data_IF_969674023928
#
_entry.id   IF_969674023928
#
_cell.length_a   1.000
_cell.length_b   1.000
_cell.length_c   1.000
_cell.angle_alpha   90.00
_cell.angle_beta   90.00
_cell.angle_gamma   90.00
#
_symmetry.space_group_name_H-M   'P 1'
#
loop_
_entity.id
_entity.type
_entity.pdbx_description
1 polymer ?
#
# COMPACT_ATOMS: atom_id res chain seq x y z
N UNK A 1 16.21 18.87 3.06
CA UNK A 1 15.25 18.22 2.49
C UNK A 1 14.58 17.52 4.42
N UNK A 2 13.38 18.49 4.32
CA UNK A 2 12.44 18.10 5.36
C UNK A 2 11.73 16.75 6.25
N UNK A 3 12.34 16.40 7.14
CA UNK A 3 11.47 15.32 7.85
C UNK A 3 10.78 15.34 8.32
N UNK A 4 9.32 15.02 7.49
CA UNK A 4 7.91 15.70 8.74
C UNK A 4 7.99 14.91 9.84
N UNK A 5 8.19 15.43 10.79
CA UNK A 5 7.85 14.83 11.85
C UNK A 5 6.43 13.76 11.99
N UNK A 6 6.83 12.82 11.33
CA UNK A 6 5.40 11.37 11.53
C UNK A 6 4.81 11.69 13.12
N UNK A 7 3.88 11.81 13.35
CA UNK A 7 3.29 11.42 14.81
C UNK A 7 3.29 9.92 15.54
N UNK A 8 3.76 9.06 14.35
CA UNK A 8 4.21 7.56 14.76
C UNK A 8 5.83 7.33 14.65
N UNK A 9 5.82 6.46 15.48
CA UNK A 9 7.04 5.96 15.94
C UNK A 9 6.67 4.45 15.51
N UNK A 10 7.40 3.84 14.75
CA UNK A 10 7.69 2.53 14.41
C UNK A 10 9.19 1.75 14.55
N UNK A 11 9.05 0.59 14.59
CA UNK A 11 10.41 -0.37 15.25
C UNK A 11 11.19 -0.36 13.95
N UNK A 12 12.57 -0.33 13.30
CA UNK A 12 12.51 -0.36 11.64
C UNK A 12 12.93 -2.19 12.05
N UNK A 13 12.72 -2.84 10.60
CA UNK A 13 13.80 -3.83 10.19
C UNK A 13 15.13 -3.86 11.45
N UNK A 14 15.26 -5.06 11.86
CA UNK A 14 16.79 -4.69 12.65
C UNK A 14 17.85 -5.52 11.44
N UNK A 15 17.24 -6.08 10.00
CA UNK A 15 17.89 -6.08 9.49
C UNK A 15 19.21 -5.36 8.72
N UNK A 16 19.95 -5.57 8.37
CA UNK A 16 20.92 -4.65 7.54
C UNK A 16 22.11 -5.25 6.26
N UNK A 17 21.60 -5.09 5.28
CA UNK A 17 22.46 -5.46 4.01
C UNK A 17 22.80 -4.47 3.04
N UNK A 18 24.91 -5.54 3.80
CA UNK A 18 25.74 -4.77 2.81
C UNK A 18 25.64 -2.93 3.82
N UNK A 19 25.47 -3.02 5.08
CA UNK A 19 25.61 -1.90 5.29
C UNK A 19 24.41 -0.85 5.47
N UNK A 20 23.05 -1.65 4.34
CA UNK A 20 21.93 -0.40 4.04
C UNK A 20 21.19 -1.11 5.11
N UNK A 21 19.94 0.20 5.65
CA UNK A 21 18.47 -0.58 6.27
C UNK A 21 17.85 -1.29 5.03
N UNK A 22 17.49 -2.57 5.49
CA UNK A 22 16.22 -3.12 4.33
C UNK A 22 14.98 -2.73 4.19
N UNK A 23 14.05 -2.00 5.41
CA UNK A 23 13.18 -1.29 5.92
C UNK A 23 12.72 -0.42 5.28
N UNK A 24 11.63 -0.75 4.47
CA UNK A 24 10.91 0.44 3.76
C UNK A 24 10.42 1.19 4.62
N UNK A 25 10.06 2.97 4.21
CA UNK A 25 9.83 4.00 5.19
C UNK A 25 8.48 4.42 4.53
N UNK A 26 7.70 4.14 3.49
CA UNK A 26 6.47 4.47 3.15
C UNK A 26 5.35 4.25 4.34
N UNK A 27 4.67 5.69 4.16
CA UNK A 27 3.09 5.82 4.92
C UNK A 27 2.61 4.23 4.87
N UNK A 28 1.76 3.98 5.94
CA UNK A 28 0.56 2.76 5.69
C UNK A 28 -0.05 2.90 4.64
N UNK A 29 -0.44 2.25 3.79
CA UNK A 29 -1.57 2.60 2.75
C UNK A 29 -3.09 2.83 3.40
N UNK A 30 -3.84 3.10 2.38
CA UNK A 30 -5.56 3.71 3.28
C UNK A 30 -5.85 2.03 2.72
N UNK A 31 -6.75 2.22 3.54
CA UNK A 31 -8.45 1.01 3.09
C UNK A 31 -8.85 1.35 1.69
N UNK A 32 -8.51 0.26 0.95
CA UNK A 32 -8.63 0.39 -0.58
C UNK A 32 -7.54 1.01 -1.52
N UNK A 33 -6.49 1.59 -1.17
CA UNK A 33 -5.40 2.20 -1.82
C UNK A 33 -4.72 1.72 -3.07
N UNK A 34 -5.04 0.33 -2.99
CA UNK A 34 -4.23 -0.64 -4.23
C UNK A 34 -5.32 -1.16 -4.87
N UNK A 35 -6.12 -1.45 -4.39
CA UNK A 35 -7.78 -2.50 -4.95
C UNK A 35 -7.27 -2.78 -7.05
N UNK A 36 -8.08 -1.36 -7.34
CA UNK A 36 -7.84 -0.95 -8.70
C UNK A 36 -6.98 -1.34 -9.53
N UNK A 37 -5.17 -0.95 -8.70
CA UNK A 37 -3.90 -1.60 -9.79
C UNK A 37 -3.92 -3.04 -9.28
N UNK A 38 -4.43 -3.78 -8.19
CA UNK A 38 -4.18 -5.20 -8.24
C UNK A 38 -4.93 -5.77 -9.18
N UNK A 39 -6.11 -5.60 -9.32
CA UNK A 39 -7.29 -6.06 -9.78
C UNK A 39 -6.99 -5.66 -11.53
N UNK A 40 -6.63 -5.03 -11.85
CA UNK A 40 -6.03 -4.78 -13.22
C UNK A 40 -4.92 -5.38 -13.90
N UNK A 41 -4.12 -5.74 -12.67
CA UNK A 41 -2.88 -6.57 -12.89
C UNK A 41 -3.47 -7.90 -12.95
N UNK A 42 -4.63 -8.28 -12.00
CA UNK A 42 -4.76 -9.43 -12.48
C UNK A 42 -6.18 -9.86 -13.46
N UNK A 43 -6.01 -8.69 -14.38
CA UNK A 43 -6.83 -9.00 -15.74
C UNK A 43 -8.40 -8.66 -15.51
N UNK A 44 -8.97 -8.31 -14.56
CA UNK A 44 -10.00 -6.91 -14.16
C UNK A 44 -10.58 -5.87 -15.21
N UNK A 45 -11.10 -5.97 -16.19
CA UNK A 45 -12.06 -4.63 -16.29
C UNK A 45 -12.44 -3.59 -15.67
N UNK A 46 -12.32 -2.42 -15.69
CA UNK A 46 -13.23 -1.14 -15.01
C UNK A 46 -14.62 -1.64 -14.83
N UNK A 47 -15.31 -2.83 -16.11
CA UNK A 47 -16.59 -2.73 -15.19
C UNK A 47 -16.95 -3.74 -14.33
N UNK A 48 -15.94 -4.81 -14.49
CA UNK A 48 -16.35 -6.06 -13.29
C UNK A 48 -15.77 -5.19 -12.08
N UNK A 49 -14.49 -4.25 -12.05
CA UNK A 49 -14.66 -3.85 -11.23
C UNK A 49 -15.37 -2.86 -10.42
N UNK A 50 -16.29 -1.87 -11.03
CA UNK A 50 -17.30 -1.40 -10.53
C UNK A 50 -18.21 -2.39 -9.96
N UNK A 51 -18.94 -3.35 -10.56
CA UNK A 51 -19.58 -4.32 -10.43
C UNK A 51 -19.34 -4.92 -8.89
N UNK A 52 -18.29 -5.54 -8.60
CA UNK A 52 -17.62 -5.81 -7.53
C UNK A 52 -18.06 -4.47 -6.19
N UNK A 53 -17.61 -3.32 -6.34
CA UNK A 53 -18.12 -2.24 -5.77
C UNK A 53 -19.66 -1.76 -5.36
N UNK A 54 -20.47 -2.21 -6.58
CA UNK A 54 -21.55 -1.79 -6.21
C UNK A 54 -21.91 -3.26 -5.32
N UNK A 55 -21.91 -4.22 -5.57
CA UNK A 55 -22.04 -5.51 -4.49
C UNK A 55 -21.35 -5.19 -3.18
N UNK A 56 -20.64 -4.02 -3.18
CA UNK A 56 -19.95 -4.26 -1.84
C UNK A 56 -18.72 -4.96 -1.09
N UNK A 57 -18.18 -5.70 -2.22
CA UNK A 57 -16.97 -6.70 -1.77
C UNK A 57 -15.82 -6.03 -1.41
N UNK A 58 -15.98 -4.71 -2.43
CA UNK A 58 -14.53 -3.92 -2.39
C UNK A 58 -14.70 -2.86 -1.73
N UNK A 59 -14.12 -2.29 -1.66
CA UNK A 59 -14.11 -0.52 -1.03
C UNK A 59 -14.23 0.70 -2.33
#
# INVERSE_FOLDING_TARGET
MARLRSILRLINLPAMIEGQGAGRHDPPPKLGAHTDAVLAGAGYTMQEVAALRAAKLIE
#
